data_IF_680893745661
#
_entry.id   IF_680893745661
#
_cell.length_a   1.000
_cell.length_b   1.000
_cell.length_c   1.000
_cell.angle_alpha   90.00
_cell.angle_beta   90.00
_cell.angle_gamma   90.00
#
_symmetry.space_group_name_H-M   'P 1'
#
loop_
_entity.id
_entity.type
_entity.pdbx_description
1 polymer ?
#
# COMPACT_ATOMS: atom_id res chain seq x y z
N UNK A 1 28.13 17.38 13.31
CA UNK A 1 28.38 17.50 11.89
C UNK A 1 28.72 18.99 11.36
N UNK A 2 28.69 20.16 11.63
CA UNK A 2 29.23 21.09 11.19
C UNK A 2 31.17 21.19 11.41
N UNK A 3 31.42 21.11 12.61
CA UNK A 3 32.92 21.12 12.59
C UNK A 3 33.51 19.59 11.65
N UNK A 4 32.66 18.71 11.72
CA UNK A 4 32.79 17.36 11.00
C UNK A 4 33.19 17.79 9.47
N UNK A 5 31.92 18.46 8.90
CA UNK A 5 32.20 19.28 7.08
C UNK A 5 33.39 20.19 7.12
N UNK A 6 33.34 21.04 8.24
CA UNK A 6 34.69 22.21 8.52
C UNK A 6 36.21 21.33 8.46
N UNK A 7 36.36 20.79 9.29
CA UNK A 7 37.36 19.34 9.05
C UNK A 7 37.48 18.31 7.68
N UNK A 8 36.79 18.39 6.87
CA UNK A 8 36.87 17.83 5.56
C UNK A 8 36.39 16.71 5.70
N UNK A 9 35.10 16.16 6.49
CA UNK A 9 34.76 14.97 6.58
C UNK A 9 33.34 15.16 5.31
N UNK A 10 33.39 14.08 4.83
CA UNK A 10 31.97 13.91 3.69
C UNK A 10 31.73 12.83 3.36
N UNK A 11 30.21 12.70 3.02
CA UNK A 11 29.35 11.06 2.52
C UNK A 11 29.38 10.48 3.83
N UNK A 12 30.20 9.00 3.43
CA UNK A 12 29.87 7.82 4.92
C UNK A 12 30.08 8.96 6.00
N UNK A 13 31.49 9.05 5.99
CA UNK A 13 31.90 9.76 7.00
C UNK A 13 31.32 10.92 8.34
N UNK A 14 30.33 11.40 7.47
CA UNK A 14 29.44 12.40 8.06
C UNK A 14 28.27 11.12 8.64
N UNK A 15 28.01 10.60 7.75
CA UNK A 15 26.74 9.27 8.14
C UNK A 15 27.41 8.81 9.58
N UNK A 16 28.66 8.03 9.54
CA UNK A 16 29.32 7.93 10.62
C UNK A 16 29.52 8.68 12.11
N UNK A 17 29.35 9.58 11.91
CA UNK A 17 29.24 11.02 13.16
C UNK A 17 28.05 10.94 13.32
N UNK A 18 26.91 11.01 12.86
CA UNK A 18 25.41 11.31 13.31
C UNK A 18 25.20 9.78 13.86
N UNK A 19 25.34 8.69 13.23
CA UNK A 19 25.00 7.59 13.83
C UNK A 19 26.06 7.01 15.48
N UNK A 20 27.02 7.52 14.91
CA UNK A 20 27.52 7.28 16.86
C UNK A 20 26.92 8.21 17.75
N UNK A 21 26.76 9.79 17.22
CA UNK A 21 25.90 10.38 17.92
C UNK A 21 24.45 10.11 18.63
N UNK A 22 24.03 10.00 17.65
CA UNK A 22 22.49 9.27 17.76
C UNK A 22 22.36 7.83 19.06
N UNK A 23 23.50 6.91 19.04
CA UNK A 23 23.87 5.85 19.39
C UNK A 23 23.91 6.56 21.08
N UNK A 24 25.06 7.69 21.31
CA UNK A 24 24.84 8.32 22.77
C UNK A 24 23.93 9.10 23.03
N UNK A 25 23.49 9.27 22.43
CA UNK A 25 22.62 10.38 22.34
C UNK A 25 20.98 10.01 23.33
N UNK A 26 21.14 8.21 23.37
CA UNK A 26 20.22 7.45 23.55
C UNK A 26 18.42 8.64 23.72
N UNK A 27 18.31 8.16 22.66
CA UNK A 27 16.93 9.29 21.91
C UNK A 27 15.41 8.45 22.28
N UNK A 28 14.80 9.32 23.62
CA UNK A 28 13.65 9.19 24.31
C UNK A 28 12.46 10.15 23.90
N UNK A 29 11.27 9.40 24.02
CA UNK A 29 10.15 10.79 24.29
C UNK A 29 10.00 10.94 25.45
N UNK A 30 9.47 12.47 25.72
CA UNK A 30 9.63 12.64 27.44
C UNK A 30 9.12 11.76 28.26
N UNK A 31 8.20 10.80 27.93
CA UNK A 31 7.09 10.02 28.69
C UNK A 31 7.96 9.04 29.33
N UNK A 32 8.56 8.44 28.00
CA UNK A 32 9.60 7.42 28.30
C UNK A 32 10.93 7.91 29.96
N UNK A 33 11.27 9.12 29.41
CA UNK A 33 12.36 9.44 29.56
C UNK A 33 11.91 10.30 31.24
N UNK A 34 10.10 10.53 31.88
CA UNK A 34 9.87 10.98 32.94
C UNK A 34 9.51 9.57 33.48
N UNK A 35 8.90 8.17 32.81
CA UNK A 35 8.87 7.31 33.48
C UNK A 35 10.32 6.74 34.18
N UNK A 36 11.27 6.62 33.35
CA UNK A 36 12.70 6.33 33.69
C UNK A 36 13.02 6.74 34.97
N UNK A 37 13.11 8.00 35.07
CA UNK A 37 13.44 8.91 36.56
C UNK A 37 12.19 8.63 37.16
N UNK A 38 11.00 8.52 37.21
CA UNK A 38 10.39 7.90 38.34
C UNK A 38 10.86 6.83 38.76
N UNK A 39 11.27 5.78 37.90
CA UNK A 39 11.84 4.30 38.68
C UNK A 39 13.22 4.56 39.14
N UNK A 40 13.92 5.28 39.17
CA UNK A 40 15.11 6.12 39.40
C UNK A 40 15.23 6.38 40.72
N UNK A 41 14.28 6.75 41.25
CA UNK A 41 13.92 7.62 42.60
C UNK A 41 13.83 6.80 43.42
N UNK A 42 14.95 7.39 44.86
CA UNK A 42 15.41 6.38 45.90
C UNK A 42 13.55 6.34 46.72
N UNK A 43 12.64 5.92 46.56
CA UNK A 43 11.65 5.79 47.26
C UNK A 43 11.15 4.13 47.08
N UNK A 44 10.26 4.32 48.10
CA UNK A 44 8.87 2.86 48.28
C UNK A 44 8.52 2.32 46.85
N UNK A 45 8.53 1.16 46.45
CA UNK A 45 8.38 0.70 44.67
C UNK A 45 6.71 1.08 45.42
N UNK A 46 5.45 1.10 46.52
CA UNK A 46 4.05 1.40 46.16
C UNK A 46 4.21 2.85 45.41
N UNK A 47 5.39 4.04 46.19
CA UNK A 47 5.14 5.07 45.88
C UNK A 47 5.47 5.32 44.25
N UNK A 48 6.63 4.27 43.58
CA UNK A 48 6.93 4.57 42.44
C UNK A 48 6.04 4.13 41.36
N UNK A 49 5.06 3.30 42.39
CA UNK A 49 3.53 2.63 41.28
C UNK A 49 2.70 3.82 41.03
N UNK A 50 2.44 4.19 42.33
CA UNK A 50 1.24 5.30 42.63
C UNK A 50 1.57 6.50 41.21
N UNK A 51 3.17 6.95 41.40
CA UNK A 51 3.20 7.91 40.90
C UNK A 51 3.46 7.41 39.21
N UNK A 52 3.41 6.50 38.48
CA UNK A 52 3.69 5.95 37.28
C UNK A 52 2.49 5.82 36.78
N UNK A 53 1.52 5.73 37.88
CA UNK A 53 0.18 5.09 36.95
C UNK A 53 -0.68 6.76 37.00
N UNK A 54 -0.09 7.59 38.14
CA UNK A 54 -0.38 9.12 38.17
C UNK A 54 -0.16 9.48 36.29
N UNK A 55 1.34 9.41 36.21
CA UNK A 55 1.98 9.88 35.00
C UNK A 55 0.96 9.07 33.98
N UNK A 56 1.16 7.95 33.66
CA UNK A 56 -0.08 7.40 32.57
C UNK A 56 -1.24 7.76 32.30
N UNK A 57 -2.20 8.11 33.29
CA UNK A 57 -3.27 8.79 33.30
C UNK A 57 -3.25 10.35 32.43
N UNK A 58 -2.47 10.41 33.02
CA UNK A 58 -1.99 12.04 32.84
C UNK A 58 -1.62 12.12 31.00
N UNK A 59 -0.34 11.71 30.77
CA UNK A 59 0.43 11.39 29.34
C UNK A 59 -0.27 10.25 28.42
N UNK A 60 -1.68 10.15 28.58
CA UNK A 60 -2.33 9.00 27.65
C UNK A 60 -2.54 10.14 26.56
N UNK A 61 -2.34 9.18 25.57
CA UNK A 61 -2.01 9.63 23.93
C UNK A 61 -3.35 10.31 23.96
N UNK A 62 -4.62 9.68 23.96
CA UNK A 62 -5.84 11.06 23.86
C UNK A 62 -5.99 12.39 24.99
N UNK A 63 -5.03 12.01 25.84
CA UNK A 63 -5.32 14.05 26.24
C UNK A 63 -4.14 14.76 25.36
N UNK A 64 -3.45 14.35 24.73
CA UNK A 64 -2.59 15.05 23.80
C UNK A 64 -1.84 16.15 24.52
N UNK A 65 -1.13 15.81 25.69
CA UNK A 65 -0.06 17.23 26.41
C UNK A 65 0.46 17.65 25.68
N UNK A 66 0.71 19.14 25.90
CA UNK A 66 1.78 19.35 25.03
C UNK A 66 3.36 19.23 26.03
N UNK A 67 4.47 19.10 25.65
CA UNK A 67 5.85 19.07 26.43
C UNK A 67 5.51 20.17 28.01
N UNK A 68 5.11 21.41 27.59
CA UNK A 68 4.79 22.31 28.69
C UNK A 68 4.07 22.05 29.94
N UNK A 69 2.92 21.05 29.55
CA UNK A 69 2.32 20.63 30.41
C UNK A 69 2.94 19.66 31.35
N UNK A 70 3.12 18.21 30.06
CA UNK A 70 4.22 17.31 30.49
C UNK A 70 5.06 17.46 32.10
N UNK A 71 6.02 18.49 31.73
CA UNK A 71 7.04 18.98 32.42
C UNK A 71 6.60 19.23 33.71
N UNK A 72 5.49 20.30 33.54
CA UNK A 72 5.04 20.52 35.01
C UNK A 72 4.24 19.25 35.85
N UNK A 73 3.68 18.28 35.07
CA UNK A 73 2.97 17.10 35.50
C UNK A 73 4.12 16.43 36.31
N UNK A 74 5.37 16.55 35.29
CA UNK A 74 6.68 15.57 36.14
C UNK A 74 7.67 16.29 37.39
N UNK A 75 7.41 17.62 37.08
CA UNK A 75 7.87 18.25 38.49
C UNK A 75 7.35 18.07 39.76
N UNK A 76 5.78 18.04 39.82
CA UNK A 76 4.96 17.04 40.99
C UNK A 76 4.84 16.09 41.31
N UNK A 77 5.32 15.12 40.13
CA UNK A 77 5.49 13.64 40.62
C UNK A 77 7.26 13.58 41.40
N UNK A 78 8.17 15.17 41.48
CA UNK A 78 9.03 14.87 42.24
C UNK A 78 10.23 14.42 40.87
N UNK A 79 10.09 14.75 39.55
CA UNK A 79 11.00 14.66 38.41
C UNK A 79 11.27 15.78 38.47
N UNK A 80 12.24 16.50 39.41
CA UNK A 80 12.71 17.90 39.09
C UNK A 80 14.64 16.90 38.11
N UNK A 81 14.73 18.56 37.42
CA UNK A 81 15.84 18.45 36.94
C UNK A 81 16.19 17.14 36.09
N UNK A 82 15.02 16.93 35.02
CA UNK A 82 15.45 16.11 34.21
C UNK A 82 16.15 16.98 33.10
N UNK A 83 17.10 16.13 32.36
CA UNK A 83 17.69 16.62 31.03
C UNK A 83 16.84 15.76 30.08
N UNK A 84 16.23 16.49 29.18
CA UNK A 84 15.53 16.29 27.52
C UNK A 84 15.77 17.86 26.86
N UNK A 85 15.94 17.59 25.69
CA UNK A 85 16.36 17.98 24.86
C UNK A 85 15.97 17.41 23.20
N UNK A 86 14.39 18.25 22.35
CA UNK A 86 14.29 17.80 21.25
C UNK A 86 14.74 18.38 20.35
N UNK A 87 15.55 19.65 20.72
CA UNK A 87 16.15 20.86 19.59
C UNK A 87 17.65 20.49 19.24
N UNK A 88 18.55 19.12 20.22
CA UNK A 88 19.57 18.53 19.51
C UNK A 88 20.27 17.42 18.79
N UNK A 89 19.03 16.81 18.73
CA UNK A 89 18.93 15.74 17.69
C UNK A 89 18.06 15.81 16.47
N UNK A 90 18.08 17.51 16.19
CA UNK A 90 17.72 18.03 14.94
C UNK A 90 18.80 17.48 13.67
N UNK A 91 17.71 17.20 12.63
CA UNK A 91 19.19 17.17 11.23
C UNK A 91 19.41 18.73 10.85
N UNK A 92 20.85 18.36 9.72
CA UNK A 92 21.13 19.25 9.13
C UNK A 92 19.85 20.49 8.70
N UNK A 93 18.54 19.67 8.21
CA UNK A 93 18.13 20.54 7.63
C UNK A 93 16.95 21.17 8.72
N UNK A 94 16.74 21.12 9.86
CA UNK A 94 16.08 21.30 11.47
C UNK A 94 15.36 20.79 11.40
N UNK A 95 14.83 19.42 10.79
CA UNK A 95 14.16 18.52 11.05
C UNK A 95 14.31 17.54 12.67
N UNK A 96 12.58 17.74 13.12
CA UNK A 96 12.79 16.93 14.73
C UNK A 96 12.95 15.42 14.20
N UNK A 97 13.58 14.87 15.20
CA UNK A 97 12.92 12.99 15.46
C UNK A 97 11.88 13.23 16.07
N UNK A 98 11.21 11.89 15.03
CA UNK A 98 9.92 11.52 15.42
C UNK A 98 9.77 9.74 15.41
N UNK A 99 9.41 9.15 16.71
CA UNK A 99 8.60 7.96 16.69
C UNK A 99 7.62 7.57 16.28
N UNK A 100 7.86 7.27 14.97
CA UNK A 100 6.40 6.83 14.62
C UNK A 100 5.97 5.38 14.95
N UNK A 101 4.88 5.16 14.81
CA UNK A 101 3.78 3.64 15.61
C UNK A 101 2.42 3.78 14.93
N UNK A 102 1.76 2.26 14.98
CA UNK A 102 0.37 2.33 14.88
C UNK A 102 -0.12 3.67 15.81
N UNK A 103 0.24 3.66 17.38
CA UNK A 103 -0.26 4.58 18.17
C UNK A 103 -0.41 6.17 17.58
N UNK A 104 0.97 6.67 17.27
CA UNK A 104 1.15 8.21 16.92
C UNK A 104 0.26 7.95 15.71
N UNK A 105 0.32 7.10 14.39
CA UNK A 105 -1.27 7.27 13.32
C UNK A 105 -2.32 7.59 13.60
N UNK A 106 -2.89 6.36 15.14
CA UNK A 106 -4.34 6.79 15.30
C UNK A 106 -4.54 7.93 15.81
N UNK A 107 -3.74 8.75 16.99
CA UNK A 107 -3.71 10.03 17.14
C UNK A 107 -4.18 11.27 16.12
N UNK A 108 -3.07 11.14 15.14
CA UNK A 108 -3.27 11.92 13.83
C UNK A 108 -4.23 11.92 13.30
N UNK A 109 -4.43 10.44 13.36
CA UNK A 109 -6.50 9.73 12.60
C UNK A 109 -7.58 10.53 13.11
N UNK A 110 -7.70 10.46 14.21
CA UNK A 110 -8.58 11.30 15.20
C UNK A 110 -8.16 12.99 14.87
N UNK A 111 -7.12 13.35 14.98
CA UNK A 111 -7.32 14.78 14.66
C UNK A 111 -7.47 15.22 13.21
N UNK A 112 -7.59 13.67 11.53
CA UNK A 112 -8.04 14.41 10.55
C UNK A 112 -9.17 13.59 10.64
N UNK A 113 -9.83 13.13 11.19
CA UNK A 113 -11.24 12.77 10.98
C UNK A 113 -11.90 13.48 10.85
N UNK A 114 -12.19 14.79 11.39
CA UNK A 114 -13.44 15.57 10.74
C UNK A 114 -12.96 16.02 9.81
N UNK A 115 -12.26 15.91 8.87
CA UNK A 115 -11.62 16.40 7.53
C UNK A 115 -11.72 15.48 6.57
N UNK A 116 -12.23 14.26 6.64
CA UNK A 116 -12.09 13.54 5.93
C UNK A 116 -13.19 12.67 5.83
N UNK A 117 -13.08 12.14 4.43
CA UNK A 117 -14.21 11.04 4.86
C UNK A 117 -13.87 9.71 5.06
N UNK A 118 -12.66 8.95 4.32
CA UNK A 118 -11.40 7.72 4.75
C UNK A 118 -10.25 7.76 5.45
N UNK A 119 -9.76 7.79 6.19
CA UNK A 119 -8.41 7.54 6.53
C UNK A 119 -7.49 6.54 5.86
N UNK A 120 -6.54 6.94 5.87
CA UNK A 120 -5.19 5.26 5.27
C UNK A 120 -4.12 5.92 5.97
N UNK A 121 -3.65 4.55 6.93
CA UNK A 121 -2.36 4.28 7.52
C UNK A 121 -1.54 3.75 6.49
N UNK A 122 -0.48 4.35 6.07
CA UNK A 122 0.73 3.61 5.49
C UNK A 122 1.27 2.68 6.23
N UNK A 123 1.92 1.42 5.59
CA UNK A 123 2.02 0.27 6.74
C UNK A 123 3.72 -0.41 5.76
N UNK A 124 4.08 -1.14 6.43
CA UNK A 124 5.57 -1.15 5.92
C UNK A 124 5.60 -2.75 5.33
N UNK A 125 4.65 -3.37 6.23
CA UNK A 125 4.08 -4.91 5.77
C UNK A 125 2.85 -5.14 6.13
N UNK A 126 2.25 -6.40 5.37
CA UNK A 126 0.79 -6.28 5.35
C UNK A 126 0.62 -7.53 6.66
N UNK A 127 0.71 -6.89 7.63
CA UNK A 127 0.08 -7.34 9.14
C UNK A 127 -1.51 -6.61 9.83
N UNK A 128 -2.06 -8.26 9.74
CA UNK A 128 -3.34 -7.88 10.17
C UNK A 128 -3.38 -7.32 11.55
N UNK A 129 -2.40 -7.53 12.22
CA UNK A 129 -2.30 -7.00 13.42
C UNK A 129 -2.22 -5.56 13.65
N UNK A 130 -1.08 -5.20 12.91
CA UNK A 130 -1.70 -3.91 13.26
C UNK A 130 -2.58 -2.78 12.31
N UNK A 131 -3.41 -3.63 11.49
CA UNK A 131 -4.82 -3.05 10.81
C UNK A 131 -5.59 -3.18 11.98
N UNK A 132 -5.55 -4.16 12.60
CA UNK A 132 -7.01 -4.04 13.83
C UNK A 132 -6.37 -2.88 14.99
N UNK A 133 -4.87 -2.91 15.10
CA UNK A 133 -4.92 -1.98 16.10
C UNK A 133 -5.52 -0.53 15.75
N UNK A 134 -4.97 -0.05 14.42
CA UNK A 134 -5.24 1.26 14.28
C UNK A 134 -6.69 1.20 13.58
N UNK A 135 -7.49 0.68 13.10
CA UNK A 135 -9.28 0.52 12.98
C UNK A 135 -9.90 0.52 14.26
N UNK A 136 -9.13 -0.18 15.58
CA UNK A 136 -10.08 -0.46 16.45
C UNK A 136 -9.81 1.10 17.14
N UNK A 137 -8.32 1.25 17.20
CA UNK A 137 -7.47 3.25 18.05
C UNK A 137 -8.82 3.97 17.00
N UNK A 138 -8.80 4.41 16.16
CA UNK A 138 -9.29 5.67 15.32
C UNK A 138 -10.76 5.53 16.08
N UNK A 139 -11.46 3.85 15.80
CA UNK A 139 -12.98 3.74 16.13
C UNK A 139 -13.22 4.01 17.00
N UNK A 140 -12.57 4.08 18.22
CA UNK A 140 -12.57 4.78 19.46
C UNK A 140 -12.99 5.95 20.11
N UNK A 141 -12.69 6.59 19.20
CA UNK A 141 -13.48 8.04 19.13
C UNK A 141 -13.92 8.46 17.45
N UNK A 142 -13.66 7.22 16.83
CA UNK A 142 -14.68 7.84 15.49
C UNK A 142 -15.43 6.43 14.87
N UNK A 143 -16.41 6.48 15.79
CA UNK A 143 -16.78 4.39 15.15
C UNK A 143 -17.29 4.93 13.62
N UNK A 144 -17.62 5.65 12.98
CA UNK A 144 -17.98 5.43 11.59
C UNK A 144 -16.75 5.67 10.75
N UNK A 145 -15.95 6.29 11.00
CA UNK A 145 -14.87 6.59 10.00
C UNK A 145 -14.79 4.74 9.09
N UNK A 146 -14.41 5.39 7.58
CA UNK A 146 -13.67 4.46 6.34
C UNK A 146 -12.30 4.38 6.75
N UNK A 147 -11.91 3.39 6.41
CA UNK A 147 -10.55 3.06 6.21
C UNK A 147 -10.21 2.83 4.53
N UNK A 148 -8.97 3.26 4.33
CA UNK A 148 -8.54 2.86 3.04
C UNK A 148 -7.41 2.29 3.33
N UNK A 149 -6.28 0.61 2.92
CA UNK A 149 -5.55 0.12 2.77
C UNK A 149 -4.96 -0.18 1.06
N UNK A 150 -3.35 -0.03 1.55
CA UNK A 150 -2.58 -0.10 0.50
C UNK A 150 -2.45 -1.20 0.23
N UNK A 151 -2.72 -2.70 -0.39
CA UNK A 151 -1.85 -3.46 -0.87
C UNK A 151 -0.87 -3.59 -1.27
N UNK A 152 0.42 -2.85 -0.86
CA UNK A 152 1.60 -2.18 -1.77
C UNK A 152 2.14 -3.34 -2.14
N UNK A 153 2.74 -3.38 -3.42
CA UNK A 153 3.42 -3.97 -4.46
C UNK A 153 4.88 -3.87 -3.90
N UNK A 154 5.44 -2.90 -2.78
CA UNK A 154 6.20 -2.84 -2.95
C UNK A 154 6.72 -4.20 -1.43
N UNK A 155 5.66 -4.71 -0.61
CA UNK A 155 6.18 -5.81 -0.07
C UNK A 155 6.37 -6.67 -0.43
N UNK A 156 7.03 -8.01 0.35
CA UNK A 156 7.26 -9.43 -0.52
C UNK A 156 6.33 -10.18 0.04
N UNK A 157 5.11 -10.37 -0.73
CA UNK A 157 4.40 -11.23 -0.09
C UNK A 157 4.57 -12.48 -0.31
N UNK A 158 4.67 -13.32 -0.82
CA UNK A 158 5.66 -14.12 -0.86
C UNK A 158 6.47 -15.27 0.33
N UNK A 159 7.40 -13.44 0.57
CA UNK A 159 8.27 -14.10 2.34
C UNK A 159 7.55 -13.01 3.50
N UNK A 160 6.18 -12.97 2.97
CA UNK A 160 5.42 -12.52 4.80
C UNK A 160 5.33 -13.66 5.20
N UNK A 161 5.33 -14.71 4.83
CA UNK A 161 5.35 -15.76 6.38
C UNK A 161 3.42 -16.12 6.24
N UNK A 162 2.96 -15.41 5.54
CA UNK A 162 1.69 -16.02 5.16
C UNK A 162 1.20 -16.92 4.54
N UNK A 163 0.56 -17.83 4.56
CA UNK A 163 0.25 -19.26 3.59
C UNK A 163 -0.54 -18.77 2.43
N UNK A 164 -0.94 -18.99 1.06
CA UNK A 164 -2.00 -18.81 0.01
C UNK A 164 -3.13 -18.56 0.04
N UNK A 165 -3.43 -19.16 1.68
CA UNK A 165 -5.19 -18.77 1.83
C UNK A 165 -4.99 -17.94 2.35
N UNK A 166 -3.90 -17.43 4.10
CA UNK A 166 -4.20 -15.73 4.55
C UNK A 166 -3.98 -14.98 3.56
N UNK A 167 -3.11 -15.05 2.65
CA UNK A 167 -3.03 -13.93 0.80
C UNK A 167 -3.96 -14.09 0.34
N UNK A 168 -5.11 -15.18 0.37
CA UNK A 168 -6.39 -15.07 0.04
C UNK A 168 -7.38 -14.04 0.66
N UNK A 169 -7.27 -14.73 1.89
CA UNK A 169 -8.66 -14.16 2.98
C UNK A 169 -8.02 -12.62 3.62
N UNK A 170 -7.05 -12.15 2.99
CA UNK A 170 -6.00 -10.59 3.82
C UNK A 170 -7.53 -9.72 3.60
N UNK A 171 -7.93 -9.21 2.29
CA UNK A 171 -8.26 -8.13 1.82
C UNK A 171 -9.87 -8.41 2.69
N UNK A 172 -10.86 -9.75 2.33
CA UNK A 172 -12.07 -10.10 3.34
C UNK A 172 -11.43 -9.98 4.80
N UNK A 173 -10.37 -10.06 5.28
CA UNK A 173 -10.32 -9.93 6.61
C UNK A 173 -10.30 -8.58 7.27
N UNK A 174 -9.71 -7.65 6.58
CA UNK A 174 -9.49 -6.32 6.89
C UNK A 174 -10.67 -5.73 6.20
N UNK A 175 -11.56 -6.29 5.69
CA UNK A 175 -12.58 -5.55 4.89
C UNK A 175 -13.50 -5.36 6.51
N UNK A 176 -14.44 -6.51 7.21
CA UNK A 176 -14.42 -7.15 8.19
C UNK A 176 -14.06 -5.68 9.74
N UNK A 177 -12.92 -5.17 9.95
CA UNK A 177 -12.44 -4.01 10.14
C UNK A 177 -12.60 -2.66 10.12
N UNK A 178 -13.24 -2.38 8.76
CA UNK A 178 -13.98 -1.46 8.11
C UNK A 178 -13.17 -0.81 7.11
N UNK A 179 -11.69 -1.36 6.77
CA UNK A 179 -11.22 -1.07 4.87
C UNK A 179 -11.96 -1.49 3.96
N UNK A 180 -13.11 -0.33 4.06
CA UNK A 180 -13.81 -0.22 2.64
C UNK A 180 -13.07 0.15 1.35
N UNK A 181 -12.13 0.57 1.35
CA UNK A 181 -11.41 0.63 -0.01
C UNK A 181 -10.32 -0.08 -0.28
N UNK A 182 -9.69 -0.68 -0.92
CA UNK A 182 -8.77 -1.57 -0.86
C UNK A 182 -7.86 -1.52 -2.63
N UNK A 183 -6.41 -1.40 -2.34
CA UNK A 183 -6.00 -0.99 -3.75
C UNK A 183 -4.07 -1.02 -3.93
N UNK A 184 -4.15 -1.81 -4.86
CA UNK A 184 -2.50 -2.08 -5.33
C UNK A 184 -2.38 -1.07 -5.98
N UNK A 185 -1.59 -0.20 -5.38
CA UNK A 185 -0.99 1.30 -6.35
C UNK A 185 -0.33 1.33 -7.28
N UNK A 186 0.57 0.32 -7.71
CA UNK A 186 0.85 0.54 -9.04
C UNK A 186 1.05 -1.26 -9.55
N UNK A 187 -0.12 -2.20 -9.06
CA UNK A 187 -0.38 -3.18 -9.70
C UNK A 187 -0.75 -2.76 -11.53
N UNK A 188 -0.92 -1.94 -12.22
CA UNK A 188 -0.46 -1.95 -13.54
C UNK A 188 0.46 -1.85 -14.14
N UNK A 189 1.43 -1.50 -13.37
CA UNK A 189 2.58 -1.07 -13.89
C UNK A 189 3.28 -2.91 -14.02
N UNK A 190 3.11 -2.76 -12.95
CA UNK A 190 4.11 -4.88 -12.67
C UNK A 190 3.33 -5.30 -13.78
N UNK A 191 2.33 -5.54 -14.01
CA UNK A 191 1.37 -6.23 -14.49
C UNK A 191 1.87 -5.83 -16.31
N UNK A 192 1.40 -4.94 -16.88
CA UNK A 192 2.47 -4.10 -18.16
C UNK A 192 3.87 -4.63 -18.26
N UNK A 193 4.71 -4.19 -17.27
CA UNK A 193 5.80 -4.54 -17.46
C UNK A 193 6.36 -6.24 -17.65
N UNK A 194 5.37 -7.13 -17.13
CA UNK A 194 5.51 -8.66 -17.38
C UNK A 194 5.14 -9.19 -18.68
N UNK A 195 3.91 -8.38 -19.19
CA UNK A 195 3.95 -9.40 -19.80
C UNK A 195 4.25 -8.35 -21.01
N UNK A 196 4.82 -7.19 -21.77
CA UNK A 196 5.91 -6.43 -22.48
C UNK A 196 7.08 -7.33 -22.45
N UNK A 197 7.67 -7.67 -21.68
CA UNK A 197 9.03 -8.27 -21.29
C UNK A 197 8.91 -9.48 -21.93
N UNK A 198 8.14 -10.32 -21.11
CA UNK A 198 8.17 -11.74 -21.28
C UNK A 198 7.57 -12.08 -23.20
N UNK A 199 7.09 -11.26 -23.41
CA UNK A 199 5.94 -11.48 -24.76
C UNK A 199 7.23 -10.98 -25.50
N UNK A 200 8.15 -9.80 -25.62
CA UNK A 200 9.04 -9.23 -26.51
C UNK A 200 10.31 -10.48 -27.03
N UNK A 201 10.45 -10.71 -25.45
CA UNK A 201 11.97 -11.99 -25.76
C UNK A 201 11.34 -13.00 -26.09
N UNK A 202 10.33 -13.36 -26.38
CA UNK A 202 9.44 -14.83 -26.96
C UNK A 202 9.39 -14.33 -28.34
N UNK A 203 8.84 -13.57 -28.62
CA UNK A 203 8.78 -12.46 -29.82
C UNK A 203 9.64 -12.41 -30.78
N UNK A 204 10.84 -12.20 -30.14
CA UNK A 204 11.82 -11.97 -31.00
C UNK A 204 12.74 -13.19 -31.19
N UNK A 205 12.03 -14.80 -30.39
CA UNK A 205 12.49 -16.16 -31.03
C UNK A 205 12.12 -16.79 -31.83
N UNK A 206 10.37 -16.82 -31.71
CA UNK A 206 9.34 -17.41 -32.37
C UNK A 206 8.17 -16.31 -33.34
N UNK A 207 8.63 -15.24 -33.34
CA UNK A 207 7.92 -14.56 -34.54
C UNK A 207 6.48 -14.55 -33.89
N UNK A 208 5.65 -14.84 -35.00
CA UNK A 208 4.08 -14.68 -34.59
C UNK A 208 3.77 -16.10 -33.77
N UNK A 209 4.10 -16.96 -34.27
CA UNK A 209 3.62 -17.96 -33.15
C UNK A 209 3.49 -17.55 -31.58
N UNK A 210 4.46 -16.84 -31.16
CA UNK A 210 4.33 -15.78 -29.96
C UNK A 210 3.08 -15.27 -29.37
N UNK A 211 3.00 -14.68 -30.89
CA UNK A 211 1.46 -13.47 -30.50
C UNK A 211 0.75 -14.52 -31.06
N UNK A 212 0.42 -15.45 -31.84
CA UNK A 212 -1.22 -16.37 -31.97
C UNK A 212 -1.21 -16.87 -30.73
N UNK A 213 -0.36 -18.04 -29.83
CA UNK A 213 -0.27 -18.32 -28.90
C UNK A 213 -0.58 -17.95 -27.35
N UNK A 214 0.14 -16.79 -27.11
CA UNK A 214 0.45 -16.16 -26.17
C UNK A 214 -0.72 -14.87 -26.25
N UNK A 215 -1.01 -14.41 -26.77
CA UNK A 215 -2.14 -13.48 -26.54
C UNK A 215 -3.35 -13.27 -27.33
N UNK A 216 -3.22 -13.86 -28.87
CA UNK A 216 -4.90 -13.77 -29.21
C UNK A 216 -5.24 -15.04 -28.71
N UNK A 217 -4.54 -16.48 -28.72
CA UNK A 217 -5.44 -17.98 -28.13
C UNK A 217 -5.89 -17.65 -26.93
N UNK A 218 -4.87 -16.80 -26.33
CA UNK A 218 -5.50 -16.40 -24.69
C UNK A 218 -6.58 -15.48 -24.27
N UNK A 219 -6.48 -14.43 -25.14
CA UNK A 219 -7.81 -13.65 -25.33
C UNK A 219 -9.00 -14.05 -25.87
N UNK A 220 -8.92 -15.11 -27.08
CA UNK A 220 -10.14 -16.19 -27.07
C UNK A 220 -10.56 -16.74 -26.07
N UNK A 221 -9.47 -17.36 -24.95
CA UNK A 221 -10.06 -18.55 -23.96
C UNK A 221 -10.69 -18.03 -22.99
N UNK A 222 -10.03 -16.68 -22.88
CA UNK A 222 -10.32 -15.86 -21.68
C UNK A 222 -11.60 -14.78 -22.12
N UNK A 223 -12.62 -14.62 -22.97
CA UNK A 223 -13.21 -14.12 -23.87
C UNK A 223 -12.99 -12.69 -23.77
N UNK A 224 -11.86 -12.36 -23.71
CA UNK A 224 -11.04 -11.06 -24.05
C UNK A 224 -11.73 -10.24 -24.94
N UNK A 225 -12.41 -8.39 -25.00
CA UNK A 225 -13.93 -7.89 -25.91
C UNK A 225 -12.68 -7.53 -26.75
N UNK A 226 -11.46 -7.48 -26.47
CA UNK A 226 -10.17 -6.36 -27.33
C UNK A 226 -9.77 -7.22 -28.11
N UNK A 227 -9.96 -9.00 -28.23
CA UNK A 227 -9.71 -9.45 -29.56
C UNK A 227 -10.44 -9.05 -30.58
N UNK A 228 -11.93 -8.57 -30.35
CA UNK A 228 -12.64 -7.56 -31.83
C UNK A 228 -12.59 -6.22 -31.53
N UNK A 229 -11.39 -5.40 -31.84
CA UNK A 229 -10.66 -4.28 -31.13
C UNK A 229 -11.55 -3.09 -32.46
N UNK A 230 -11.82 -3.80 -33.25
CA UNK A 230 -12.64 -2.79 -34.18
C UNK A 230 -14.20 -2.47 -33.56
N UNK A 231 -15.05 -3.16 -32.91
CA UNK A 231 -15.94 -3.36 -32.15
C UNK A 231 -15.56 -2.84 -30.69
N UNK A 232 -14.98 -3.22 -30.11
CA UNK A 232 -14.39 -2.73 -28.82
C UNK A 232 -14.01 -1.19 -29.01
N UNK A 233 -13.48 -0.72 -29.88
CA UNK A 233 -13.49 1.32 -30.30
C UNK A 233 -14.10 1.60 -30.57
N UNK A 234 -15.49 0.70 -30.23
CA UNK A 234 -16.92 1.87 -30.93
C UNK A 234 -17.20 1.60 -32.45
N UNK A 235 -16.61 1.18 -33.50
CA UNK A 235 -16.91 0.90 -34.64
C UNK A 235 -18.40 0.78 -35.27
N UNK A 236 -19.15 0.11 -34.69
CA UNK A 236 -20.52 -0.38 -34.65
C UNK A 236 -21.37 1.22 -34.59
N UNK A 237 -21.21 1.54 -33.19
CA UNK A 237 -21.65 2.87 -32.37
C UNK A 237 -21.40 3.99 -34.08
N UNK A 238 -20.42 4.39 -34.62
CA UNK A 238 -19.83 5.63 -35.21
C UNK A 238 -20.43 5.01 -36.53
N UNK A 239 -20.79 3.72 -37.12
CA UNK A 239 -21.29 3.20 -38.43
C UNK A 239 -22.90 3.80 -37.83
N UNK A 240 -23.48 3.69 -37.04
CA UNK A 240 -24.78 4.14 -36.67
C UNK A 240 -25.17 5.37 -36.81
N UNK A 241 -24.27 5.86 -36.49
CA UNK A 241 -23.85 7.68 -35.81
C UNK A 241 -24.15 8.17 -37.77
N UNK A 242 -23.15 7.34 -38.14
CA UNK A 242 -23.23 8.33 -39.67
C UNK A 242 -24.82 7.67 -40.58
N UNK A 243 -25.28 6.33 -40.55
CA UNK A 243 -26.14 5.88 -41.35
C UNK A 243 -27.28 6.31 -40.56
N UNK A 244 -27.94 6.87 -39.57
CA UNK A 244 -28.17 7.70 -39.14
C UNK A 244 -28.51 9.39 -39.45
N UNK A 245 -27.65 10.15 -39.56
CA UNK A 245 -27.32 11.03 -40.17
C UNK A 245 -27.28 11.16 -41.65
N UNK A 246 -26.84 10.48 -42.35
CA UNK A 246 -26.43 9.89 -43.67
C UNK A 246 -28.07 9.20 -44.59
N UNK A 247 -29.20 9.53 -43.62
CA UNK A 247 -30.70 8.81 -44.08
C UNK A 247 -29.95 6.90 -44.48
N UNK A 248 -29.72 6.47 -43.76
CA UNK A 248 -29.49 5.16 -43.71
C UNK A 248 -28.58 4.37 -45.13
N UNK A 249 -27.78 5.14 -45.86
CA UNK A 249 -26.94 4.93 -46.30
C UNK A 249 -25.42 5.18 -46.34
N UNK A 250 -24.24 4.87 -45.81
CA UNK A 250 -23.23 5.06 -46.21
C UNK A 250 -21.74 4.01 -46.53
N UNK A 251 -21.17 4.56 -47.68
CA UNK A 251 -20.55 3.59 -48.32
C UNK A 251 -19.11 3.12 -47.98
N UNK A 252 -18.90 4.37 -46.71
CA UNK A 252 -17.87 4.55 -45.60
C UNK A 252 -17.74 3.68 -44.59
N UNK A 253 -18.72 2.90 -43.95
CA UNK A 253 -19.10 2.47 -43.01
C UNK A 253 -18.13 1.34 -42.68
N UNK A 254 -17.64 1.02 -41.70
CA UNK A 254 -16.35 0.76 -41.17
C UNK A 254 -16.99 -1.11 -41.38
N UNK A 255 -18.08 -1.43 -40.54
CA UNK A 255 -18.22 -2.02 -40.42
C UNK A 255 -19.36 -3.08 -41.36
N UNK A 256 -18.78 -3.98 -42.29
CA UNK A 256 -19.49 -3.84 -43.70
C UNK A 256 -19.58 -5.46 -43.79
N UNK A 257 -19.81 -5.95 -45.17
CA UNK A 257 -19.46 -7.63 -45.24
C UNK A 257 -18.27 -7.66 -45.19
N UNK A 258 -17.65 -8.99 -44.98
CA UNK A 258 -16.13 -9.23 -45.05
C UNK A 258 -14.92 -8.38 -43.99
N UNK A 259 -15.11 -7.57 -43.04
CA UNK A 259 -14.86 -7.17 -42.10
C UNK A 259 -13.84 -8.20 -41.62
N UNK A 260 -13.17 -7.82 -41.26
CA UNK A 260 -11.45 -8.63 -40.69
C UNK A 260 -12.03 -9.62 -39.03
N UNK A 261 -12.76 -9.24 -38.50
CA UNK A 261 -13.75 -9.51 -36.85
C UNK A 261 -14.42 -10.74 -37.36
N UNK A 262 -15.14 -11.03 -38.77
CA UNK A 262 -16.00 -11.65 -39.14
C UNK A 262 -15.14 -13.65 -38.43
N UNK A 263 -13.39 -13.46 -39.23
CA UNK A 263 -12.65 -14.64 -38.76
C UNK A 263 -12.12 -15.29 -37.07
N UNK A 264 -12.76 -14.38 -36.33
CA UNK A 264 -12.23 -14.33 -34.75
C UNK A 264 -13.75 -15.64 -34.49
N UNK A 265 -14.60 -15.55 -35.30
CA UNK A 265 -16.56 -16.19 -34.43
C UNK A 265 -16.13 -17.56 -34.97
N UNK A 266 -15.16 -18.29 -35.76
CA UNK A 266 -14.95 -19.73 -36.12
C UNK A 266 -13.69 -20.49 -35.69
N UNK A 267 -14.39 -21.23 -34.61
CA UNK A 267 -13.28 -22.40 -34.71
C UNK A 267 -12.30 -23.06 -34.95
N UNK A 268 -11.25 -23.15 -35.23
CA UNK A 268 -10.19 -23.28 -36.42
C UNK A 268 -9.51 -24.27 -35.05
N UNK A 269 -9.68 -25.92 -35.95
CA UNK A 269 -8.77 -27.02 -35.45
C UNK A 269 -7.99 -27.40 -36.47
N UNK A 270 -6.52 -26.82 -36.46
CA UNK A 270 -5.40 -27.48 -37.41
C UNK A 270 -5.35 -28.97 -37.27
N UNK A 271 -5.13 -29.36 -38.52
CA UNK A 271 -4.97 -30.95 -38.81
C UNK A 271 -3.26 -30.96 -38.66
N UNK A 272 -2.47 -31.75 -37.52
CA UNK A 272 -1.05 -31.93 -37.58
C UNK A 272 -0.39 -31.70 -36.31
N UNK A 273 -1.62 -31.53 -35.46
CA UNK A 273 -0.61 -30.63 -33.87
C UNK A 273 -1.02 -32.30 -33.48
N UNK A 274 0.33 -33.26 -33.45
CA UNK A 274 1.07 -34.18 -32.54
C UNK A 274 0.37 -34.21 -31.33
N UNK A 275 -0.18 -35.21 -31.23
CA UNK A 275 -0.24 -35.27 -29.17
C UNK A 275 0.61 -34.70 -28.29
N UNK A 276 0.55 -34.25 -27.57
CA UNK A 276 1.25 -34.19 -26.02
C UNK A 276 0.43 -33.99 -25.32
N UNK A 277 0.07 -35.87 -24.84
CA UNK A 277 -0.75 -36.03 -23.67
C UNK A 277 -2.56 -36.30 -23.93
N UNK A 278 -2.37 -37.64 -23.44
CA UNK A 278 -3.76 -37.87 -23.77
C UNK A 278 -4.88 -37.20 -22.72
N UNK A 279 -5.71 -36.83 -23.20
CA UNK A 279 -7.41 -36.91 -22.71
C UNK A 279 -7.89 -35.56 -21.99
N UNK A 280 -7.77 -34.16 -23.45
CA UNK A 280 -8.94 -33.37 -23.11
C UNK A 280 -9.51 -33.10 -24.54
N UNK A 281 -10.68 -33.20 -24.77
CA UNK A 281 -10.93 -32.83 -26.04
C UNK A 281 -11.93 -31.64 -24.93
N UNK A 282 -11.73 -30.13 -24.88
CA UNK A 282 -12.39 -29.01 -25.00
C UNK A 282 -13.26 -28.99 -25.98
N UNK A 283 -14.66 -29.41 -25.98
CA UNK A 283 -15.76 -28.90 -27.20
C UNK A 283 -16.22 -27.94 -26.37
N UNK A 284 -16.10 -26.83 -26.46
CA UNK A 284 -16.97 -25.62 -26.24
C UNK A 284 -18.19 -25.49 -27.06
N UNK A 285 -19.04 -25.61 -26.73
CA UNK A 285 -20.54 -25.73 -27.39
C UNK A 285 -21.34 -24.22 -27.18
N UNK A 286 -21.21 -23.14 -28.12
CA UNK A 286 -22.33 -22.63 -28.05
C UNK A 286 -23.73 -22.30 -27.64
N UNK A 287 -23.90 -22.00 -26.68
CA UNK A 287 -25.64 -21.43 -26.37
C UNK A 287 -26.11 -20.68 -27.18
N UNK A 288 -27.03 -20.89 -27.88
CA UNK A 288 -27.96 -20.16 -28.73
C UNK A 288 -28.64 -18.66 -27.91
#
# INVERSE_FOLDING_TARGET
MAQGMAGGKSGAELQVLEDEWLSMAQLKTLSEAVVEAIERQNIGEEEKKRKLNEWIQYSSYERCLSNEEGRKIAERLGVRNMFWDWDLPRTREGFYRFKGSVTAAIVRGWSFAPHADLLWMETTTPNVVECTEFAEGVRSQQPHMMLGYNLSPSFNWDASGMSDEEIKEFIPKIAKLGYVWQFITVGGVHSNALITSTFARDFAKRGMLAYVERIQREERNNEVDTLAHQKWAGANFYDRYLKTIQGGVASTAAMGKGVTEEQFKESWTRGGSVDIDRGSMVVAKARL
#
